data_IF_844382230222
#
_entry.id   IF_844382230222
#
_cell.length_a   1.000
_cell.length_b   1.000
_cell.length_c   1.000
_cell.angle_alpha   90.00
_cell.angle_beta   90.00
_cell.angle_gamma   90.00
#
_symmetry.space_group_name_H-M   'P 1'
#
loop_
_entity.id
_entity.type
_entity.pdbx_description
1 polymer ?
#
# COMPACT_ATOMS: atom_id res chain seq x y z
N UNK A 1 -9.68 24.82 2.59
CA UNK A 1 -10.69 23.71 2.50
C UNK A 1 -11.33 22.83 3.31
N UNK A 2 -12.65 23.43 3.84
CA UNK A 2 -13.32 22.95 4.92
C UNK A 2 -13.61 21.59 5.63
N UNK A 3 -13.93 21.16 6.38
CA UNK A 3 -14.13 19.89 6.79
C UNK A 3 -15.39 18.74 6.26
N UNK A 4 -16.15 20.12 6.03
CA UNK A 4 -17.27 19.31 5.21
C UNK A 4 -17.00 19.05 3.79
N UNK A 5 -16.41 19.72 2.76
CA UNK A 5 -15.70 19.74 1.77
C UNK A 5 -14.66 18.24 1.63
N UNK A 6 -13.85 17.95 2.56
CA UNK A 6 -13.22 17.02 2.79
C UNK A 6 -14.07 15.74 2.77
N UNK A 7 -14.88 15.92 3.68
CA UNK A 7 -15.65 14.51 3.98
C UNK A 7 -16.81 13.90 2.76
N UNK A 8 -17.21 15.07 2.17
CA UNK A 8 -17.81 14.84 1.02
C UNK A 8 -17.25 14.04 -0.22
N UNK A 9 -15.78 14.89 -0.22
CA UNK A 9 -14.86 14.03 -0.87
C UNK A 9 -14.63 12.71 -0.96
N UNK A 10 -14.19 12.30 -0.18
CA UNK A 10 -13.95 11.05 0.82
C UNK A 10 -15.14 10.05 0.49
N UNK A 11 -16.21 10.86 0.75
CA UNK A 11 -17.53 9.55 0.85
C UNK A 11 -18.17 9.55 -0.59
N UNK A 12 -17.72 10.32 -1.68
CA UNK A 12 -18.09 10.30 -3.08
C UNK A 12 -16.75 9.19 -3.62
N UNK A 13 -15.83 9.28 -3.40
CA UNK A 13 -14.51 8.40 -4.23
C UNK A 13 -14.56 6.80 -3.21
N UNK A 14 -14.84 7.05 -1.94
CA UNK A 14 -15.10 5.89 -1.70
C UNK A 14 -16.28 4.63 -1.63
N UNK A 15 -17.57 5.61 -1.88
CA UNK A 15 -18.66 5.05 -2.69
C UNK A 15 -18.40 4.40 -3.98
N UNK A 16 -17.57 5.40 -5.25
CA UNK A 16 -17.26 4.64 -6.72
C UNK A 16 -16.35 3.62 -6.30
N UNK A 17 -14.94 3.51 -4.93
CA UNK A 17 -14.81 1.90 -5.19
C UNK A 17 -15.39 1.21 -4.54
N UNK A 18 -16.47 1.40 -3.93
CA UNK A 18 -17.44 0.20 -3.27
C UNK A 18 -17.69 -0.57 -4.65
N UNK A 19 -18.41 0.32 -5.29
CA UNK A 19 -18.62 -0.09 -6.86
C UNK A 19 -18.10 -1.12 -7.73
N UNK A 20 -16.66 -1.19 -7.27
CA UNK A 20 -15.77 -2.09 -8.38
C UNK A 20 -15.48 -3.21 -7.84
N UNK A 21 -15.10 -3.46 -6.23
CA UNK A 21 -15.23 -3.73 -5.59
C UNK A 21 -15.96 -5.55 -5.48
N UNK A 22 -15.34 -6.38 -5.22
CA UNK A 22 -16.13 -7.82 -4.99
C UNK A 22 -16.71 -7.88 -4.11
N UNK A 23 -17.27 -8.92 -4.51
CA UNK A 23 -17.97 -9.20 -2.70
C UNK A 23 -17.12 -9.57 -1.81
N UNK A 24 -16.07 -9.92 -2.04
CA UNK A 24 -15.36 -10.66 -0.77
C UNK A 24 -13.93 -9.49 -1.07
N UNK A 25 -13.74 -8.26 -1.78
CA UNK A 25 -12.81 -7.30 -2.00
C UNK A 25 -12.55 -6.54 -1.21
N UNK A 26 -11.64 -5.94 -0.58
CA UNK A 26 -10.93 -5.35 0.90
C UNK A 26 -10.20 -3.97 0.11
N UNK A 27 -10.59 -3.28 0.69
CA UNK A 27 -9.98 -1.64 0.72
C UNK A 27 -8.94 -1.13 1.81
N UNK A 28 -8.10 -0.86 1.63
CA UNK A 28 -6.93 0.37 2.33
C UNK A 28 -6.87 1.47 2.07
N UNK A 29 -6.46 2.11 2.73
CA UNK A 29 -6.68 3.68 2.89
C UNK A 29 -6.15 3.91 4.19
N UNK A 30 -4.73 4.92 3.27
CA UNK A 30 -3.86 5.10 4.65
C UNK A 30 -3.92 7.12 4.33
N UNK A 31 -3.79 7.32 5.82
CA UNK A 31 -4.45 8.60 5.97
C UNK A 31 -3.18 9.38 7.27
N UNK A 32 -2.96 10.56 7.92
CA UNK A 32 -2.49 10.77 8.64
C UNK A 32 -3.85 11.21 9.61
N UNK A 33 -3.41 11.91 11.06
CA UNK A 33 -4.54 11.78 12.35
C UNK A 33 -5.49 12.93 11.63
N UNK A 34 -5.14 14.05 10.70
CA UNK A 34 -6.05 14.74 10.51
C UNK A 34 -7.10 14.35 9.23
N UNK A 35 -6.57 13.64 8.48
CA UNK A 35 -8.41 12.74 7.56
C UNK A 35 -8.62 11.48 7.93
N UNK A 36 -7.82 10.56 8.74
CA UNK A 36 -8.17 9.51 9.09
C UNK A 36 -9.32 8.96 9.89
N UNK A 37 -9.90 9.90 10.29
CA UNK A 37 -10.89 9.92 11.34
C UNK A 37 -12.34 9.72 10.18
N UNK A 38 -12.33 10.97 9.49
CA UNK A 38 -13.29 11.23 8.54
C UNK A 38 -13.38 10.13 7.48
N UNK A 39 -12.42 9.38 7.00
CA UNK A 39 -12.00 8.00 6.18
C UNK A 39 -12.83 7.55 6.87
N UNK A 40 -13.20 6.95 8.40
CA UNK A 40 -13.17 6.06 8.67
C UNK A 40 -14.90 5.67 8.90
N UNK A 41 -15.53 6.91 8.83
CA UNK A 41 -16.51 7.50 9.12
C UNK A 41 -17.53 7.40 8.54
N UNK A 42 -16.61 8.18 6.55
CA UNK A 42 -17.50 7.33 5.86
C UNK A 42 -17.25 5.90 5.36
N UNK A 43 -16.42 4.89 5.26
CA UNK A 43 -16.20 4.05 5.60
C UNK A 43 -17.54 3.31 6.15
N UNK A 44 -17.71 3.38 7.16
CA UNK A 44 -18.50 3.14 8.34
C UNK A 44 -20.28 3.29 7.83
N UNK A 45 -20.49 4.16 7.15
CA UNK A 45 -21.62 5.19 6.35
C UNK A 45 -21.80 4.44 5.08
N UNK A 46 -20.47 3.98 4.67
CA UNK A 46 -21.06 3.38 2.78
C UNK A 46 -21.31 1.63 3.52
N UNK A 47 -21.21 1.64 4.84
CA UNK A 47 -21.79 0.02 4.85
C UNK A 47 -20.06 -1.25 4.76
N UNK A 48 -19.55 -0.36 4.83
CA UNK A 48 -17.90 -1.17 4.94
C UNK A 48 -17.88 -1.69 6.13
N UNK A 49 -16.98 -3.17 6.36
CA UNK A 49 -16.88 -3.74 7.42
C UNK A 49 -14.99 -3.04 7.78
N UNK A 50 -14.66 -1.87 8.75
CA UNK A 50 -13.74 -1.65 9.16
C UNK A 50 -12.98 -3.24 9.70
N UNK A 51 -11.96 -3.73 9.57
CA UNK A 51 -11.23 -5.04 9.98
C UNK A 51 -10.31 -4.38 10.95
N UNK A 52 -9.01 -3.69 10.61
CA UNK A 52 -8.04 -3.11 11.44
C UNK A 52 -8.29 -1.44 11.31
N UNK A 53 -7.42 -1.08 12.24
CA UNK A 53 -6.90 0.34 11.81
C UNK A 53 -5.70 0.23 12.35
N UNK A 54 -4.95 0.28 11.49
CA UNK A 54 -3.33 -0.09 11.65
C UNK A 54 -2.03 1.16 11.94
N UNK A 55 -1.52 1.00 12.71
CA UNK A 55 -0.79 2.39 13.11
C UNK A 55 0.52 1.76 12.82
N UNK A 56 1.08 2.81 11.91
CA UNK A 56 2.49 2.66 11.02
C UNK A 56 3.39 3.64 11.64
N UNK A 57 4.20 3.22 12.27
CA UNK A 57 5.32 3.75 13.10
C UNK A 57 6.85 4.09 12.56
N UNK A 58 7.03 4.79 11.94
CA UNK A 58 8.26 5.40 11.45
C UNK A 58 9.38 5.21 12.17
N UNK A 59 10.41 4.45 11.30
CA UNK A 59 11.89 4.13 12.48
C UNK A 59 13.04 5.58 11.87
N UNK A 60 12.44 6.80 11.15
CA UNK A 60 13.28 7.56 10.73
C UNK A 60 11.75 8.97 10.31
N UNK A 61 11.01 9.39 11.38
CA UNK A 61 10.10 10.12 11.20
C UNK A 61 11.32 11.57 10.81
N UNK A 62 10.61 12.39 10.08
CA UNK A 62 11.47 14.17 10.38
C UNK A 62 11.42 14.68 11.79
N UNK A 63 12.48 15.78 12.04
CA UNK A 63 12.29 16.23 13.51
C UNK A 63 10.78 17.41 13.81
N UNK A 64 10.45 17.53 14.28
CA UNK A 64 9.09 19.01 14.65
C UNK A 64 10.32 20.50 14.96
N UNK A 65 10.77 21.10 13.85
CA UNK A 65 11.51 22.05 14.34
C UNK A 65 10.87 22.98 14.87
N UNK A 66 9.22 22.91 15.26
CA UNK A 66 8.82 24.01 16.42
C UNK A 66 9.02 23.84 17.44
N UNK A 67 9.72 22.57 18.05
CA UNK A 67 9.60 21.94 19.44
C UNK A 67 8.56 22.30 20.20
N UNK A 68 7.65 22.30 19.93
CA UNK A 68 6.24 22.90 20.97
C UNK A 68 5.02 21.49 20.68
N UNK A 69 5.62 20.41 20.13
CA UNK A 69 4.61 19.21 20.55
C UNK A 69 5.61 18.06 20.02
N UNK A 70 4.64 16.85 20.24
CA UNK A 70 5.89 15.49 19.77
C UNK A 70 5.67 15.62 18.33
N UNK A 71 6.95 15.13 17.86
CA UNK A 71 7.41 14.97 16.58
C UNK A 71 6.13 13.83 16.14
N UNK A 72 5.68 13.99 14.40
CA UNK A 72 4.70 13.04 13.90
C UNK A 72 5.53 11.43 13.42
N UNK A 73 5.81 10.79 14.34
CA UNK A 73 6.17 9.39 13.96
C UNK A 73 5.33 8.44 13.40
N UNK A 74 3.85 8.33 13.60
CA UNK A 74 2.60 7.42 12.99
C UNK A 74 2.06 8.14 11.88
N UNK A 75 1.28 7.22 11.44
CA UNK A 75 0.84 7.29 9.80
C UNK A 75 -0.03 5.89 10.50
N UNK A 76 -1.78 6.22 9.78
CA UNK A 76 -3.09 5.24 10.19
C UNK A 76 -3.11 4.71 8.42
N UNK A 77 -3.63 3.50 8.68
CA UNK A 77 -3.97 2.61 7.56
C UNK A 77 -5.14 2.24 7.77
N UNK A 78 -6.14 2.56 7.43
CA UNK A 78 -7.64 1.39 7.52
C UNK A 78 -8.02 0.68 6.51
N UNK A 79 -8.18 -0.86 7.50
CA UNK A 79 -8.67 -1.67 6.69
C UNK A 79 -10.12 -2.54 6.71
N UNK A 80 -10.72 -2.41 5.72
CA UNK A 80 -12.22 -2.87 5.46
C UNK A 80 -12.01 -3.25 4.36
N UNK A 81 -13.69 -4.55 4.42
CA UNK A 81 -14.10 -5.32 3.66
C UNK A 81 -15.49 -4.32 3.28
N UNK A 82 -15.65 -4.78 1.67
CA UNK A 82 -16.95 -4.76 1.37
C UNK A 82 -18.46 -4.94 1.71
N UNK A 83 -18.20 -6.17 1.94
CA UNK A 83 -19.87 -6.74 2.53
C UNK A 83 -19.75 -7.26 4.48
N UNK A 84 -20.94 -6.76 4.66
CA UNK A 84 -20.65 -7.51 6.39
C UNK A 84 -20.29 -8.78 7.12
N UNK A 85 -20.76 -9.61 6.05
CA UNK A 85 -21.01 -10.93 6.33
C UNK A 85 -20.18 -11.72 5.42
N UNK A 86 -19.70 -11.46 4.25
CA UNK A 86 -18.62 -12.13 3.27
C UNK A 86 -17.40 -12.21 3.52
N UNK A 87 -16.83 -13.35 3.73
CA UNK A 87 -15.44 -13.46 4.40
C UNK A 87 -14.26 -13.12 3.17
N UNK A 88 -13.41 -12.33 3.91
CA UNK A 88 -12.44 -11.74 2.74
C UNK A 88 -10.98 -12.62 2.85
N UNK A 89 -10.45 -12.36 1.83
CA UNK A 89 -8.86 -13.07 1.61
C UNK A 89 -7.73 -12.56 2.69
N UNK A 90 -6.86 -13.34 3.66
CA UNK A 90 -5.52 -12.98 4.48
C UNK A 90 -4.90 -14.01 4.31
N UNK A 91 -3.67 -13.72 4.13
CA UNK A 91 -2.70 -14.92 4.21
C UNK A 91 -2.46 -14.44 5.81
N UNK A 92 -2.75 -15.87 6.59
CA UNK A 92 -2.64 -15.34 8.01
C UNK A 92 -1.17 -16.11 8.46
N UNK A 93 -0.76 -17.25 7.47
CA UNK A 93 0.33 -17.82 7.58
C UNK A 93 1.90 -16.89 6.90
N UNK A 94 1.17 -16.44 6.02
CA UNK A 94 2.88 -15.66 5.47
C UNK A 94 2.97 -14.28 6.40
N UNK A 95 1.69 -13.77 6.98
CA UNK A 95 2.06 -12.53 8.00
C UNK A 95 2.70 -12.98 9.34
N UNK A 96 2.14 -13.96 9.62
CA UNK A 96 2.81 -14.81 10.55
C UNK A 96 3.93 -15.22 10.47
N UNK A 97 4.57 -15.71 9.44
CA UNK A 97 5.92 -15.95 9.14
C UNK A 97 6.60 -14.21 9.32
N UNK A 98 6.16 -13.46 8.25
CA UNK A 98 6.89 -12.37 8.40
C UNK A 98 6.94 -11.60 9.70
N UNK A 99 6.17 -12.06 10.71
CA UNK A 99 6.29 -11.40 12.06
C UNK A 99 7.38 -12.34 12.74
N UNK A 100 8.01 -13.38 12.37
CA UNK A 100 9.22 -13.92 13.45
C UNK A 100 7.94 -15.45 13.89
N UNK A 101 7.46 -15.75 13.29
CA UNK A 101 6.29 -17.08 13.80
C UNK A 101 5.22 -16.50 14.71
N UNK A 102 4.72 -15.89 14.89
CA UNK A 102 3.90 -15.06 16.04
C UNK A 102 2.70 -14.20 15.19
N UNK A 103 1.32 -14.22 15.59
CA UNK A 103 0.49 -13.22 14.61
C UNK A 103 0.69 -11.93 14.50
N UNK A 104 1.01 -11.07 13.58
CA UNK A 104 0.99 -9.91 12.92
C UNK A 104 0.36 -9.01 13.77
N UNK A 105 0.36 -8.25 14.66
CA UNK A 105 -0.18 -7.04 14.86
C UNK A 105 -0.56 -5.76 14.36
N UNK A 106 -1.58 -5.10 15.07
CA UNK A 106 -1.96 -3.83 14.20
C UNK A 106 -0.52 -2.56 14.31
N UNK A 107 0.13 -2.86 15.16
CA UNK A 107 1.17 -1.60 14.84
C UNK A 107 2.54 -2.52 14.10
N UNK A 108 3.17 -1.79 12.62
CA UNK A 108 3.90 -1.87 12.08
C UNK A 108 5.08 -0.42 12.50
N UNK A 109 6.40 -0.96 12.74
CA UNK A 109 7.10 -0.14 12.81
C UNK A 109 8.39 -0.62 11.45
N UNK A 110 8.22 0.19 10.47
CA UNK A 110 8.57 0.15 9.27
C UNK A 110 9.11 1.67 8.84
N UNK A 111 9.86 2.02 8.05
CA UNK A 111 10.89 2.63 7.57
C UNK A 111 10.13 3.88 6.54
N UNK A 112 10.06 5.14 6.54
CA UNK A 112 9.94 6.14 5.98
C UNK A 112 10.49 5.53 4.56
N UNK A 113 9.69 6.60 3.11
CA UNK A 113 10.51 6.26 1.92
C UNK A 113 12.18 6.54 2.16
N UNK A 114 12.35 5.71 1.34
CA UNK A 114 14.06 5.75 1.18
C UNK A 114 14.16 6.60 -0.24
N UNK A 115 15.68 7.17 -0.35
CA UNK A 115 16.19 7.72 -0.95
C UNK A 115 15.99 6.67 -2.80
N UNK A 116 16.72 5.67 -2.83
CA UNK A 116 16.66 5.09 -3.72
C UNK A 116 14.95 4.52 -4.81
N UNK A 117 14.39 4.60 -4.11
CA UNK A 117 12.45 4.75 -3.92
C UNK A 117 11.69 6.07 -4.93
N UNK A 118 12.70 7.12 -4.99
CA UNK A 118 12.53 8.44 -5.57
C UNK A 118 13.77 8.40 -7.23
N UNK A 119 14.27 7.22 -7.25
CA UNK A 119 15.25 7.02 -8.68
C UNK A 119 14.44 8.13 -9.50
N UNK A 120 13.32 7.56 -10.30
CA UNK A 120 12.67 8.53 -11.39
C UNK A 120 11.75 9.60 -11.18
N UNK A 121 12.17 10.40 -10.10
CA UNK A 121 11.21 11.75 -9.65
C UNK A 121 10.65 12.02 -8.30
N UNK A 122 10.37 12.93 -7.75
CA UNK A 122 9.33 13.04 -6.24
C UNK A 122 7.95 13.33 -6.47
N UNK A 123 7.51 12.08 -5.39
CA UNK A 123 6.01 12.71 -5.29
C UNK A 123 6.04 12.94 -3.55
N UNK A 124 5.15 14.20 -3.10
CA UNK A 124 5.37 14.25 -2.20
C UNK A 124 4.83 13.81 -1.24
N UNK A 125 3.88 12.98 -1.25
CA UNK A 125 3.04 11.94 -0.50
C UNK A 125 3.92 10.63 -0.55
N UNK A 126 4.48 9.96 -1.22
CA UNK A 126 4.89 8.81 -1.99
C UNK A 126 5.28 7.83 -0.47
N UNK A 127 4.32 7.06 -0.64
CA UNK A 127 4.27 5.79 0.41
C UNK A 127 5.74 4.85 0.05
N UNK A 128 6.01 4.04 0.84
CA UNK A 128 7.57 3.31 1.11
C UNK A 128 7.26 2.13 0.53
N UNK A 129 7.80 1.49 -0.43
CA UNK A 129 7.68 0.18 -0.93
C UNK A 129 6.52 -1.29 0.08
N UNK A 130 8.09 -1.07 1.42
CA UNK A 130 7.63 -2.27 2.33
C UNK A 130 6.56 -2.49 3.14
N UNK A 131 5.65 -0.79 3.10
CA UNK A 131 4.43 -0.93 3.63
C UNK A 131 3.09 -1.32 2.41
N UNK A 132 3.17 -1.01 1.52
CA UNK A 132 2.54 -1.47 0.12
C UNK A 132 2.70 -2.92 -0.40
N UNK A 133 4.06 -3.79 -0.12
CA UNK A 133 3.75 -4.90 -0.39
C UNK A 133 3.44 -5.78 0.66
N UNK A 134 3.58 -5.68 2.22
CA UNK A 134 3.35 -6.27 3.31
C UNK A 134 1.29 -6.05 2.84
N UNK A 135 0.95 -4.89 2.77
CA UNK A 135 -0.31 -4.62 1.99
C UNK A 135 -0.81 -6.06 1.39
N UNK A 136 -0.43 -5.57 -0.18
CA UNK A 136 -0.77 -6.56 -0.75
C UNK A 136 -0.34 -8.08 -0.50
N UNK A 137 0.50 -8.84 -0.17
CA UNK A 137 0.75 -10.06 0.30
C UNK A 137 -0.33 -10.65 1.54
N UNK A 138 -0.85 -9.79 2.43
CA UNK A 138 -1.87 -9.47 3.48
C UNK A 138 -3.01 -10.08 2.83
N UNK A 139 -3.50 -9.32 1.72
CA UNK A 139 -5.14 -9.01 1.43
C UNK A 139 -5.32 -9.67 -0.14
N UNK A 140 -4.36 -10.26 -0.85
CA UNK A 140 -4.51 -10.34 -2.34
C UNK A 140 -3.90 -11.57 -2.68
N UNK A 141 -4.12 -12.40 -3.48
CA UNK A 141 -4.05 -13.64 -3.85
C UNK A 141 -2.63 -13.63 -5.38
N UNK A 142 -1.67 -14.04 -5.52
CA UNK A 142 -1.22 -13.76 -6.84
C UNK A 142 -2.31 -13.72 -8.13
N UNK A 143 -2.08 -12.91 -9.27
CA UNK A 143 -3.01 -12.29 -10.18
C UNK A 143 -4.18 -11.90 -10.12
N UNK A 144 -4.52 -11.69 -8.62
CA UNK A 144 -5.43 -10.46 -8.24
C UNK A 144 -5.50 -9.11 -8.96
N UNK A 145 -6.73 -8.54 -9.33
CA UNK A 145 -6.53 -7.04 -9.65
C UNK A 145 -6.52 -6.33 -8.31
N UNK A 146 -5.84 -5.07 -8.58
CA UNK A 146 -5.70 -3.85 -7.66
C UNK A 146 -5.93 -2.89 -8.52
N UNK A 147 -6.71 -1.72 -7.81
CA UNK A 147 -6.67 -0.42 -7.78
C UNK A 147 -6.73 0.50 -6.97
N UNK A 148 -5.50 1.24 -7.56
CA UNK A 148 -5.49 2.61 -6.81
C UNK A 148 -5.70 4.04 -7.65
N UNK A 149 -7.17 4.12 -6.57
CA UNK A 149 -7.57 5.82 -7.64
C UNK A 149 -6.36 6.80 -7.51
N UNK A 150 -5.80 6.88 -6.38
CA UNK A 150 -4.78 7.94 -6.25
C UNK A 150 -3.50 7.24 -6.70
N UNK A 151 -2.92 6.98 -7.59
CA UNK A 151 -1.62 6.34 -7.97
C UNK A 151 -0.19 6.85 -7.52
N UNK A 152 -0.20 8.48 -7.97
CA UNK A 152 0.61 9.31 -7.25
C UNK A 152 1.85 9.12 -8.50
N UNK A 153 3.12 8.53 -7.57
CA UNK A 153 4.22 7.50 -8.17
C UNK A 153 3.91 6.26 -8.59
N UNK A 154 3.22 5.42 -8.09
CA UNK A 154 2.36 4.45 -8.23
C UNK A 154 3.58 3.26 -7.60
N UNK A 155 3.40 3.24 -6.58
CA UNK A 155 4.25 2.60 -5.60
C UNK A 155 3.78 1.32 -5.20
N UNK A 156 1.85 1.66 -5.19
CA UNK A 156 1.14 0.20 -5.09
C UNK A 156 1.54 -0.67 -6.27
N UNK A 157 1.20 -0.01 -7.43
CA UNK A 157 1.76 -0.88 -8.86
C UNK A 157 2.91 -1.29 -9.19
N UNK A 158 4.11 -0.94 -8.16
CA UNK A 158 5.68 -1.55 -8.37
C UNK A 158 5.38 -2.47 -7.55
N UNK A 159 4.73 -2.61 -6.31
CA UNK A 159 4.68 -3.61 -5.52
C UNK A 159 3.46 -4.86 -5.91
N UNK A 160 2.80 -4.29 -6.34
CA UNK A 160 1.72 -5.10 -7.38
C UNK A 160 2.56 -5.87 -8.68
N UNK A 161 3.51 -5.75 -9.16
CA UNK A 161 4.21 -5.95 -10.21
C UNK A 161 5.17 -7.03 -9.50
N UNK A 162 5.96 -6.39 -8.70
CA UNK A 162 7.07 -7.21 -8.04
C UNK A 162 6.21 -8.76 -7.37
N UNK A 163 5.10 -8.43 -6.92
CA UNK A 163 4.54 -9.61 -6.14
C UNK A 163 3.25 -10.51 -7.46
N UNK A 164 3.20 -10.64 -8.54
CA UNK A 164 2.72 -11.29 -9.64
C UNK A 164 1.38 -10.63 -9.45
N UNK A 165 0.90 -9.38 -9.14
CA UNK A 165 -0.51 -8.85 -8.83
C UNK A 165 -0.87 -8.12 -10.32
N UNK A 166 -1.90 -8.12 -10.70
CA UNK A 166 -2.37 -6.98 -11.79
C UNK A 166 -2.81 -5.67 -11.12
N UNK A 167 -2.92 -4.93 -12.27
CA UNK A 167 -2.77 -3.54 -11.18
C UNK A 167 -3.32 -2.17 -12.43
N UNK A 168 -3.99 -1.39 -11.64
CA UNK A 168 -4.66 -0.13 -12.43
C UNK A 168 -4.31 1.08 -11.50
N UNK A 169 -4.02 1.88 -11.98
CA UNK A 169 -3.44 3.42 -11.48
C UNK A 169 -4.48 4.31 -12.00
N UNK A 170 -4.87 5.44 -11.51
CA UNK A 170 -5.56 6.32 -11.60
C UNK A 170 -4.68 7.26 -10.92
N UNK A 171 -4.33 9.15 -11.99
CA UNK A 171 -4.02 9.74 -11.29
C UNK A 171 -4.32 11.13 -11.98
N UNK A 172 -4.84 12.64 -11.34
CA UNK A 172 -5.01 13.75 -12.35
C UNK A 172 -3.97 14.46 -12.75
N UNK A 173 -2.63 14.13 -12.78
CA UNK A 173 -1.48 14.47 -12.68
C UNK A 173 -1.16 14.02 -13.86
N UNK A 174 -0.86 14.61 -15.14
CA UNK A 174 0.21 13.96 -15.98
C UNK A 174 1.18 13.72 -15.60
N UNK A 175 2.52 14.77 -14.94
CA UNK A 175 3.54 14.80 -14.44
C UNK A 175 3.67 12.88 -13.42
N UNK A 176 2.83 13.07 -12.80
CA UNK A 176 3.05 12.00 -11.56
C UNK A 176 2.79 10.29 -12.54
N UNK A 177 2.11 10.34 -13.48
CA UNK A 177 1.87 9.72 -14.80
C UNK A 177 3.38 8.82 -15.19
N UNK A 178 3.24 9.98 -15.29
CA UNK A 178 5.14 9.81 -16.35
C UNK A 178 6.11 9.56 -15.20
N UNK A 179 6.35 9.46 -14.13
CA UNK A 179 7.27 9.13 -13.10
C UNK A 179 6.73 7.26 -12.58
N UNK A 180 5.43 7.34 -12.32
CA UNK A 180 4.96 5.67 -12.53
C UNK A 180 5.29 5.05 -13.78
N UNK A 181 5.14 5.63 -15.10
CA UNK A 181 5.88 4.78 -16.45
C UNK A 181 7.13 4.43 -16.38
N UNK A 182 7.81 5.47 -15.55
CA UNK A 182 9.55 5.38 -15.43
C UNK A 182 9.88 4.03 -14.99
N UNK A 183 9.06 4.42 -13.50
CA UNK A 183 9.36 3.18 -12.05
C UNK A 183 8.31 1.90 -13.41
N UNK A 184 7.88 2.13 -13.55
CA UNK A 184 7.03 0.15 -13.93
C UNK A 184 8.37 0.11 -15.09
N UNK A 185 8.98 0.68 -16.10
CA UNK A 185 9.81 0.43 -17.15
C UNK A 185 11.04 0.21 -16.42
N UNK A 186 11.68 0.48 -15.25
CA UNK A 186 12.49 0.13 -14.81
C UNK A 186 12.72 -1.69 -14.39
N UNK A 187 11.29 -1.71 -13.95
CA UNK A 187 11.06 -3.08 -13.49
C UNK A 187 11.19 -4.49 -14.63
N UNK A 188 11.20 -3.74 -16.30
CA UNK A 188 11.98 -4.43 -17.51
C UNK A 188 13.15 -5.22 -17.23
N UNK A 189 14.07 -4.64 -16.41
CA UNK A 189 15.31 -4.91 -16.30
C UNK A 189 15.47 -6.16 -15.39
N UNK A 190 15.94 -7.45 -15.56
CA UNK A 190 16.13 -8.11 -14.54
C UNK A 190 16.84 -7.97 -13.54
N UNK A 191 17.80 -6.99 -13.58
CA UNK A 191 19.15 -6.67 -12.94
C UNK A 191 18.55 -5.64 -11.80
N UNK A 192 17.78 -4.58 -12.84
CA UNK A 192 17.18 -3.37 -11.17
C UNK A 192 16.46 -4.47 -10.67
N UNK A 193 15.14 -4.88 -11.93
CA UNK A 193 14.28 -5.69 -10.38
C UNK A 193 14.99 -6.18 -9.04
N UNK A 194 15.88 -7.28 -9.61
CA UNK A 194 16.75 -7.63 -8.59
C UNK A 194 17.21 -6.96 -7.40
N UNK A 195 17.56 -5.96 -7.72
CA UNK A 195 18.06 -4.82 -7.25
C UNK A 195 17.38 -4.29 -6.08
N UNK A 196 15.81 -4.11 -6.70
CA UNK A 196 14.81 -3.51 -6.19
C UNK A 196 14.55 -4.53 -4.79
N UNK A 197 14.32 -5.40 -5.50
CA UNK A 197 13.63 -6.64 -4.18
C UNK A 197 14.60 -6.80 -3.04
N UNK A 198 16.26 -7.04 -3.38
CA UNK A 198 17.11 -6.99 -2.20
C UNK A 198 17.09 -6.19 -1.51
N UNK A 199 16.90 -4.61 -2.14
CA UNK A 199 16.46 -3.45 -0.82
C UNK A 199 15.40 -3.79 -0.25
N UNK A 200 14.23 -4.15 -0.82
CA UNK A 200 13.59 -4.15 -0.37
C UNK A 200 13.07 -5.22 1.10
N UNK A 201 13.73 -6.47 0.61
CA UNK A 201 14.50 -7.73 1.77
C UNK A 201 15.12 -6.80 3.03
N UNK A 202 16.18 -6.40 2.61
CA UNK A 202 16.53 -5.47 3.88
C UNK A 202 16.06 -4.55 4.39
N UNK A 203 15.12 -4.31 3.83
CA UNK A 203 14.28 -3.11 4.64
C UNK A 203 12.80 -3.89 5.57
N UNK A 204 12.87 -5.05 4.89
CA UNK A 204 11.68 -6.05 5.73
C UNK A 204 12.36 -6.50 6.96
N UNK A 205 14.25 -7.13 6.56
CA UNK A 205 14.91 -7.69 7.45
C UNK A 205 15.66 -7.13 8.29
N UNK A 206 15.11 -6.03 8.82
CA UNK A 206 15.43 -4.91 9.64
C UNK A 206 14.48 -5.54 10.78
N UNK A 207 13.38 -6.95 10.78
CA UNK A 207 12.82 -7.27 11.62
C UNK A 207 12.11 -8.49 11.50
N UNK A 208 13.78 -9.33 11.18
CA UNK A 208 13.93 -11.27 11.41
C UNK A 208 13.48 -11.77 10.29
N UNK A 209 14.31 -12.03 9.13
CA UNK A 209 14.77 -14.11 8.90
C UNK A 209 14.88 -14.18 7.71
N UNK A 210 15.67 -15.09 7.37
CA UNK A 210 16.49 -15.79 6.10
C UNK A 210 15.13 -16.43 5.33
N UNK A 211 14.34 -16.61 5.12
CA UNK A 211 12.95 -16.67 4.68
C UNK A 211 12.45 -16.15 3.41
N UNK A 212 12.48 -14.84 3.76
CA UNK A 212 11.89 -13.75 2.50
C UNK A 212 12.29 -14.19 1.51
N UNK A 213 13.41 -14.92 0.63
CA UNK A 213 14.14 -15.09 -0.49
C UNK A 213 12.46 -16.01 -1.56
N UNK A 214 11.92 -16.77 -0.46
CA UNK A 214 10.51 -18.16 -1.22
C UNK A 214 9.78 -17.13 -1.10
N UNK A 215 9.56 -15.92 -1.07
CA UNK A 215 8.26 -15.02 -0.89
C UNK A 215 8.40 -14.08 -2.15
N UNK A 216 9.40 -13.99 -3.07
CA UNK A 216 9.79 -12.84 -3.78
C UNK A 216 9.75 -13.91 -5.20
N UNK A 217 10.23 -15.17 -4.92
CA UNK A 217 10.38 -16.07 -6.45
C UNK A 217 9.17 -15.66 -7.08
N UNK A 218 8.87 -14.99 -8.53
CA UNK A 218 7.62 -15.03 -9.07
C UNK A 218 7.62 -16.24 -9.75
N UNK A 219 6.72 -16.98 -9.29
CA UNK A 219 5.82 -17.66 -10.69
C UNK A 219 6.04 -17.03 -11.77
N UNK A 220 6.86 -17.40 -13.43
CA UNK A 220 6.97 -16.28 -13.82
C UNK A 220 5.75 -16.48 -15.15
N UNK A 221 4.75 -15.83 -14.92
CA UNK A 221 3.20 -15.61 -15.07
C UNK A 221 3.36 -14.70 -16.96
N UNK A 222 4.07 -15.65 -17.53
CA UNK A 222 4.09 -15.32 -19.32
C UNK A 222 2.65 -15.07 -19.57
N UNK A 223 1.57 -13.94 -19.34
CA UNK A 223 0.51 -13.83 -19.57
C UNK A 223 -0.04 -12.94 -20.95
N UNK A 224 -0.68 -13.54 -21.89
CA UNK A 224 -0.33 -12.71 -23.25
C UNK A 224 -0.20 -11.45 -22.56
N UNK A 225 0.33 -10.86 -23.84
CA UNK A 225 0.52 -8.73 -24.04
C UNK A 225 -0.79 -8.74 -24.24
N UNK A 226 -0.68 -7.30 -23.13
CA UNK A 226 -2.02 -6.44 -22.68
C UNK A 226 -2.14 -5.99 -24.08
N UNK A 227 -3.84 -5.88 -24.73
CA UNK A 227 -3.94 -4.78 -25.69
C UNK A 227 -4.27 -3.29 -24.64
N UNK A 228 -3.01 -2.41 -25.68
CA UNK A 228 -3.13 -1.26 -24.88
C UNK A 228 -4.65 -0.20 -25.22
#
# INVERSE_FOLDING_TARGET
>A
QGFEEDYKFDKTWLAACREHLKSDGTIWVSGTYHNIFSVARCLTELDFKILNCITWVKTNPPPNLSCRYFTYSAEYILWARKEQKVGHYYNYELMKKINGGTQMRDVWTLPAIAPWEKSCGKHPTQKPLCVLSRIIQASTKPGAWILDPFTGSSTTGIAANLLGRRFLGIDQEEKFLEISKARCEELNSIKRRAEILEKLEKQTKLFQDSDIRVLYEPEVYYGPELPF
#
